data_IF_752630065626
#
_entry.id   IF_752630065626
#
_cell.length_a   1.000
_cell.length_b   1.000
_cell.length_c   1.000
_cell.angle_alpha   90.00
_cell.angle_beta   90.00
_cell.angle_gamma   90.00
#
_symmetry.space_group_name_H-M   'P 1'
#
loop_
_entity.id
_entity.type
_entity.pdbx_description
1 polymer ?
#
# COMPACT_ATOMS: atom_id res chain seq x y z
N UNK A 1 -40.52 22.37 -27.99
CA UNK A 1 -39.75 22.87 -26.73
C UNK A 1 -38.03 23.08 -27.55
N UNK A 2 -37.79 24.41 -27.29
CA UNK A 2 -36.29 24.90 -27.23
C UNK A 2 -35.86 24.35 -26.40
N UNK A 3 -34.37 23.51 -26.18
CA UNK A 3 -33.65 23.86 -25.77
C UNK A 3 -32.84 24.97 -25.38
N UNK A 4 -32.88 25.20 -24.10
CA UNK A 4 -32.35 26.47 -23.00
C UNK A 4 -30.79 26.34 -23.65
N UNK A 5 -30.04 27.30 -24.15
CA UNK A 5 -29.06 27.56 -24.58
C UNK A 5 -28.13 27.18 -23.31
N UNK A 6 -28.34 27.46 -21.57
CA UNK A 6 -27.83 27.50 -20.44
C UNK A 6 -27.18 25.72 -20.72
N UNK A 7 -28.16 25.05 -20.82
CA UNK A 7 -28.38 23.30 -20.39
C UNK A 7 -27.32 22.96 -21.25
N UNK A 8 -27.29 23.17 -22.41
CA UNK A 8 -25.80 22.96 -23.62
C UNK A 8 -24.60 23.81 -23.02
N UNK A 9 -24.63 24.54 -22.28
CA UNK A 9 -23.10 25.38 -21.60
C UNK A 9 -22.78 24.28 -20.65
N UNK A 10 -23.98 24.75 -19.97
CA UNK A 10 -23.58 23.46 -18.34
C UNK A 10 -22.72 22.61 -18.18
N UNK A 11 -22.42 21.68 -19.02
CA UNK A 11 -21.85 20.64 -18.74
C UNK A 11 -20.37 21.21 -19.41
N UNK A 12 -20.69 21.61 -20.11
CA UNK A 12 -19.16 22.25 -20.82
C UNK A 12 -18.15 22.56 -19.54
N UNK A 13 -18.87 23.39 -19.06
CA UNK A 13 -18.34 24.73 -17.47
C UNK A 13 -17.92 23.91 -16.70
N UNK A 14 -18.71 22.76 -16.39
CA UNK A 14 -18.60 21.48 -15.35
C UNK A 14 -17.13 20.82 -15.52
N UNK A 15 -17.45 20.18 -16.46
CA UNK A 15 -16.34 19.32 -17.09
C UNK A 15 -15.16 20.36 -17.03
N UNK A 16 -14.90 21.46 -17.66
CA UNK A 16 -13.55 22.26 -17.24
C UNK A 16 -13.08 22.40 -16.22
N UNK A 17 -14.19 22.86 -15.26
CA UNK A 17 -14.13 23.58 -13.83
C UNK A 17 -13.34 21.99 -13.00
N UNK A 18 -13.88 20.74 -13.35
CA UNK A 18 -13.29 19.44 -12.88
C UNK A 18 -11.57 19.23 -13.59
N UNK A 19 -11.10 19.68 -14.25
CA UNK A 19 -9.98 19.32 -15.31
C UNK A 19 -9.25 20.59 -14.74
N UNK A 20 -9.49 21.98 -14.52
CA UNK A 20 -8.76 22.67 -13.58
C UNK A 20 -8.45 22.32 -12.43
N UNK A 21 -9.40 21.80 -11.26
CA UNK A 21 -9.51 21.24 -10.57
C UNK A 21 -8.67 20.21 -10.05
N UNK A 22 -8.40 19.20 -10.85
CA UNK A 22 -7.39 18.09 -11.15
C UNK A 22 -6.21 18.58 -11.37
N UNK A 23 -5.92 19.33 -11.88
CA UNK A 23 -4.71 20.22 -12.93
C UNK A 23 -4.33 20.86 -11.00
N UNK A 24 -5.16 21.67 -10.64
CA UNK A 24 -4.81 22.70 -9.40
C UNK A 24 -4.03 21.15 -8.48
N UNK A 25 -5.25 20.32 -8.01
CA UNK A 25 -4.48 19.65 -7.33
C UNK A 25 -3.52 18.53 -7.31
N UNK A 26 -3.36 18.04 -8.48
CA UNK A 26 -1.82 17.49 -8.93
C UNK A 26 -1.04 18.37 -8.56
N UNK A 27 -0.90 19.66 -8.97
CA UNK A 27 0.45 21.04 -8.67
C UNK A 27 0.12 20.97 -7.78
N UNK A 28 -0.53 21.66 -6.15
CA UNK A 28 -0.65 20.89 -5.27
C UNK A 28 -0.21 20.18 -4.29
N UNK A 29 0.12 18.77 -4.96
CA UNK A 29 0.59 17.39 -4.54
C UNK A 29 -0.38 17.00 -3.75
N UNK A 30 -1.90 17.45 -3.98
CA UNK A 30 -2.76 16.96 -2.66
C UNK A 30 -3.37 15.57 -2.75
N UNK A 31 -3.16 15.04 -4.35
CA UNK A 31 -3.22 13.92 -5.05
C UNK A 31 -3.04 13.22 -4.22
N UNK A 32 -1.43 13.49 -4.47
CA UNK A 32 0.09 12.91 -3.94
C UNK A 32 -0.19 12.64 -2.04
N UNK A 33 -0.76 13.61 -1.52
CA UNK A 33 -1.27 13.40 0.06
C UNK A 33 -1.60 12.09 0.22
N UNK A 34 -3.24 11.99 -0.22
CA UNK A 34 -3.72 10.02 -0.20
C UNK A 34 -2.77 9.64 -0.54
N UNK A 35 -1.71 9.28 -1.69
CA UNK A 35 -1.24 8.34 -1.81
C UNK A 35 -0.35 7.47 -0.87
N UNK A 36 0.18 9.55 -0.18
CA UNK A 36 1.31 9.05 0.31
C UNK A 36 0.87 8.59 2.28
N UNK A 37 -0.26 8.62 2.60
CA UNK A 37 -0.97 8.26 3.63
C UNK A 37 -1.04 6.39 3.84
N UNK A 38 -1.23 6.21 2.05
CA UNK A 38 -1.08 4.67 1.95
C UNK A 38 -0.06 4.07 2.16
N UNK A 39 1.11 4.64 1.38
CA UNK A 39 2.45 3.99 1.90
C UNK A 39 2.67 3.66 3.13
N UNK A 40 3.07 4.69 4.37
CA UNK A 40 3.51 4.39 5.61
C UNK A 40 2.66 3.07 5.84
N UNK A 41 0.96 3.30 5.72
CA UNK A 41 0.15 2.02 6.56
C UNK A 41 0.87 0.58 5.53
N UNK A 42 1.19 0.59 4.64
CA UNK A 42 1.58 -0.79 4.08
C UNK A 42 3.04 -1.22 4.20
N UNK A 43 4.36 0.43 4.66
CA UNK A 43 5.25 0.06 4.99
C UNK A 43 5.43 -0.32 6.42
N UNK A 44 4.55 -0.11 7.37
CA UNK A 44 3.90 -1.26 9.11
C UNK A 44 4.28 -1.93 8.75
N UNK A 45 2.99 -2.93 7.60
CA UNK A 45 2.72 -4.31 7.38
C UNK A 45 3.69 -4.99 6.91
N UNK A 46 5.12 -4.20 6.51
CA UNK A 46 6.06 -4.62 5.82
C UNK A 46 6.89 -5.43 6.79
N UNK A 47 7.04 -4.19 7.69
CA UNK A 47 8.33 -4.00 9.15
C UNK A 47 7.87 -5.36 9.66
N UNK A 48 6.82 -5.69 9.98
CA UNK A 48 6.24 -6.60 11.36
C UNK A 48 6.60 -7.76 10.80
N UNK A 49 5.65 -7.90 8.88
CA UNK A 49 6.21 -9.35 8.36
C UNK A 49 7.60 -9.82 8.52
N UNK A 50 8.77 -8.81 8.52
CA UNK A 50 9.84 -8.94 8.12
C UNK A 50 10.59 -10.00 9.45
N UNK A 51 9.91 -8.98 10.37
CA UNK A 51 10.56 -9.85 12.10
C UNK A 51 9.81 -11.27 12.12
N UNK A 52 8.51 -11.05 11.69
CA UNK A 52 8.40 -12.49 12.12
C UNK A 52 8.87 -13.80 11.65
N UNK A 53 8.98 -13.50 10.03
CA UNK A 53 10.02 -14.16 9.15
C UNK A 53 11.62 -14.65 9.93
N UNK A 54 12.04 -13.50 10.51
CA UNK A 54 13.48 -14.06 10.68
C UNK A 54 12.97 -14.74 12.63
N UNK A 55 12.14 -14.55 13.38
CA UNK A 55 11.73 -15.30 14.11
C UNK A 55 11.50 -16.64 13.94
N UNK A 56 10.82 -17.14 12.74
CA UNK A 56 10.57 -18.22 11.93
C UNK A 56 11.76 -18.91 11.85
N UNK A 57 12.62 -18.00 11.41
CA UNK A 57 14.17 -18.76 10.93
C UNK A 57 14.83 -18.87 12.03
N UNK A 58 14.79 -18.38 12.98
CA UNK A 58 15.78 -19.12 14.08
C UNK A 58 14.83 -20.06 14.74
N UNK A 59 13.81 -20.18 14.84
CA UNK A 59 12.83 -21.52 15.47
C UNK A 59 13.17 -22.69 14.87
N UNK A 60 13.15 -22.52 13.33
CA UNK A 60 13.61 -23.44 12.39
C UNK A 60 15.34 -23.91 12.61
N UNK A 61 15.93 -23.22 12.73
CA UNK A 61 16.98 -24.03 12.92
C UNK A 61 17.60 -24.09 14.39
N UNK A 62 16.84 -23.71 15.53
CA UNK A 62 16.55 -24.69 17.00
C UNK A 62 16.10 -25.94 16.95
N UNK A 63 15.06 -26.03 15.80
CA UNK A 63 14.68 -27.26 15.78
C UNK A 63 15.72 -28.36 15.29
N UNK A 64 15.99 -27.86 13.81
CA UNK A 64 17.12 -28.83 13.43
C UNK A 64 18.03 -29.07 14.41
N UNK A 65 18.48 -28.13 14.65
CA UNK A 65 19.52 -28.18 15.71
C UNK A 65 19.33 -29.51 16.84
N UNK A 66 18.53 -29.14 17.79
CA UNK A 66 17.91 -29.97 18.70
C UNK A 66 17.89 -31.30 17.89
N UNK A 67 17.05 -31.55 17.06
CA UNK A 67 16.61 -33.20 16.07
C UNK A 67 18.15 -33.61 15.79
N UNK A 68 18.98 -32.77 15.14
CA UNK A 68 21.05 -33.25 15.07
C UNK A 68 21.42 -33.76 16.55
N UNK A 69 20.93 -33.01 17.38
CA UNK A 69 21.88 -33.44 18.56
C UNK A 69 21.46 -35.01 19.34
N UNK A 70 19.94 -35.01 19.23
CA UNK A 70 19.11 -35.88 19.42
C UNK A 70 19.66 -37.41 18.70
N UNK A 71 19.90 -37.09 17.22
CA UNK A 71 20.33 -38.01 16.92
C UNK A 71 21.62 -39.10 16.87
N UNK A 72 22.71 -37.71 17.10
CA UNK A 72 24.21 -38.19 17.69
C UNK A 72 24.30 -38.83 19.08
N UNK A 73 23.14 -38.24 19.93
CA UNK A 73 23.25 -39.26 20.95
C UNK A 73 22.24 -40.71 20.94
N UNK A 74 21.78 -40.99 19.69
CA UNK A 74 20.98 -42.09 19.49
C UNK A 74 22.43 -43.38 18.69
N UNK A 75 23.59 -42.50 18.34
CA UNK A 75 24.48 -43.45 17.86
C UNK A 75 26.01 -44.07 18.30
N UNK A 76 25.46 -43.74 19.68
CA UNK A 76 26.60 -44.13 21.24
C UNK A 76 25.94 -45.00 22.02
#
# INVERSE_FOLDING_TARGET
MGMNRRSAIEPVISHLKYDHNMIRNFLKGKEGIVSMLSYPLLGLISLSSFELFLLFRKSYLFIVFIFNLSLVSFHF
#
